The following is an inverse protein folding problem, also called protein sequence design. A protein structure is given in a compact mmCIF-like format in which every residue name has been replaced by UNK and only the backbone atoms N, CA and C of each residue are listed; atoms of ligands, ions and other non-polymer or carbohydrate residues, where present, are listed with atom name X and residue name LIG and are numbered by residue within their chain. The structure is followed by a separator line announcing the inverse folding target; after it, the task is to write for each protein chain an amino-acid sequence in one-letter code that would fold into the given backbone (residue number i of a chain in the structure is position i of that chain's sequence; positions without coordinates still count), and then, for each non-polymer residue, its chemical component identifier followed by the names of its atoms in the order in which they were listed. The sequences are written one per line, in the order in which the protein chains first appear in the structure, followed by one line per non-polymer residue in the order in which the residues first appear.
data_IF_929079863587
#
_entry.id   IF_929079863587
#
_cell.length_a   1.000
_cell.length_b   1.000
_cell.length_c   1.000
_cell.angle_alpha   90.00
_cell.angle_beta   90.00
_cell.angle_gamma   90.00
#
_symmetry.space_group_name_H-M   'P 1'
#
loop_
_entity.id
_entity.type
_entity.pdbx_description
1 polymer ?
#
# COMPACT_ATOMS: atom_id res chain seq x y z
N UNK A 1 -0.77 -0.57 16.46
CA UNK A 1 -1.02 0.00 15.57
C UNK A 1 -2.33 0.08 16.35
N UNK A 2 -3.10 1.67 15.65
CA UNK A 2 -4.53 1.95 15.87
C UNK A 2 -5.37 1.07 15.02
N UNK A 3 -6.55 0.72 15.45
CA UNK A 3 -8.17 0.58 14.56
C UNK A 3 -8.14 0.92 12.77
N UNK A 4 -7.79 2.60 12.81
CA UNK A 4 -7.72 3.17 11.68
C UNK A 4 -6.87 2.47 10.55
N UNK A 5 -5.46 2.90 11.05
CA UNK A 5 -4.47 2.12 10.24
C UNK A 5 -4.50 0.51 9.68
N UNK A 6 -5.61 -0.13 10.51
CA UNK A 6 -5.94 -1.56 10.06
C UNK A 6 -7.31 -1.21 9.26
N UNK A 7 -7.85 -0.50 9.55
CA UNK A 7 -9.18 0.45 8.53
C UNK A 7 -8.55 0.34 7.26
N UNK A 8 -7.47 1.58 6.82
CA UNK A 8 -6.85 1.69 5.99
C UNK A 8 -5.91 0.60 5.36
N UNK A 9 -5.09 -0.07 5.55
CA UNK A 9 -4.82 -1.20 5.50
C UNK A 9 -5.77 -2.15 4.82
N UNK A 10 -7.06 -2.26 5.44
CA UNK A 10 -7.89 -3.43 4.18
C UNK A 10 -8.69 -2.80 3.20
N UNK A 11 -8.29 -1.57 3.37
CA UNK A 11 -9.89 -0.63 2.52
C UNK A 11 -8.32 -0.70 1.22
N UNK A 12 -7.27 -0.52 1.41
CA UNK A 12 -6.35 -0.35 0.34
C UNK A 12 -6.14 -1.71 -0.52
N UNK A 13 -5.78 -2.69 0.65
CA UNK A 13 -6.20 -3.79 -0.02
C UNK A 13 -7.36 -4.79 -1.04
N UNK A 14 -8.30 -4.32 -0.75
CA UNK A 14 -9.56 -4.51 -1.26
C UNK A 14 -9.71 -3.53 -2.30
N UNK A 15 -9.09 -2.32 -2.35
CA UNK A 15 -9.14 -1.46 -3.88
C UNK A 15 -8.19 -2.24 -4.65
N UNK A 16 -6.91 -2.99 -4.32
CA UNK A 16 -6.34 -3.91 -4.96
C UNK A 16 -6.33 -4.83 -6.24
N UNK A 17 -7.30 -5.84 -4.79
CA UNK A 17 -8.30 -6.51 -5.66
C UNK A 17 -8.60 -6.57 -6.22
N UNK A 18 -9.59 -5.02 -6.44
CA UNK A 18 -10.59 -4.96 -7.49
C UNK A 18 -9.93 -4.70 -8.67
N UNK A 19 -8.95 -4.08 -8.79
CA UNK A 19 -7.70 -3.64 -9.64
C UNK A 19 -7.46 -5.07 -10.74
N UNK A 20 -7.38 -6.34 -9.50
CA UNK A 20 -6.63 -7.42 -10.38
C UNK A 20 -7.44 -8.08 -10.83
N UNK A 21 -8.68 -7.62 -10.50
CA UNK A 21 -10.06 -8.79 -10.83
C UNK A 21 -10.39 -7.99 -12.42
N UNK A 22 -10.48 -6.86 -12.30
CA UNK A 22 -10.51 -5.67 -13.69
C UNK A 22 -9.90 -6.33 -14.91
N UNK A 23 -8.35 -6.97 -14.82
CA UNK A 23 -7.72 -7.01 -15.35
C UNK A 23 -7.82 -8.57 -15.91
N UNK A 24 -8.05 -9.62 -14.73
CA UNK A 24 -8.40 -10.90 -15.15
C UNK A 24 -9.52 -10.77 -16.14
N UNK A 25 -10.36 -10.27 -16.17
CA UNK A 25 -12.08 -9.83 -16.89
C UNK A 25 -11.44 -9.26 -18.10
N UNK A 26 -10.09 -8.62 -18.56
CA UNK A 26 -10.10 -8.00 -19.53
C UNK A 26 -8.64 -9.11 -20.40
N UNK A 27 -8.63 -10.53 -20.11
CA UNK A 27 -7.83 -11.03 -20.48
C UNK A 27 -8.31 -11.74 -21.58
N UNK A 28 -7.29 -12.02 -22.95
CA UNK A 28 -5.77 -11.93 -22.89
C UNK A 28 -5.66 -10.70 -23.33
N UNK A 29 -6.61 -10.08 -23.68
CA UNK A 29 -6.35 -8.75 -24.84
C UNK A 29 -5.85 -7.42 -23.64
N UNK A 30 -6.05 -7.54 -22.35
CA UNK A 30 -5.67 -6.42 -21.58
C UNK A 30 -6.22 -4.90 -22.26
N UNK A 31 -7.25 -5.05 -22.79
CA UNK A 31 -7.76 -3.72 -22.90
C UNK A 31 -9.07 -3.10 -22.80
N UNK A 32 -8.69 -2.25 -22.00
CA UNK A 32 -10.15 -1.80 -21.25
C UNK A 32 -10.83 -0.74 -21.80
N UNK A 33 -12.55 -0.64 -21.38
CA UNK A 33 -12.99 -0.10 -22.24
C UNK A 33 -13.11 1.37 -21.80
N UNK A 34 -13.23 2.55 -22.09
CA UNK A 34 -13.50 4.43 -21.62
C UNK A 34 -14.63 4.08 -19.93
N UNK A 35 -15.31 3.41 -19.71
CA UNK A 35 -15.54 3.12 -18.69
C UNK A 35 -14.99 2.40 -17.24
N UNK A 36 -14.30 1.28 -18.12
CA UNK A 36 -13.16 0.82 -17.22
C UNK A 36 -12.25 1.35 -16.74
N UNK A 37 -11.85 2.36 -17.69
CA UNK A 37 -10.19 2.69 -17.36
C UNK A 37 -10.94 3.97 -16.26
N UNK A 38 -12.13 4.52 -16.68
CA UNK A 38 -12.61 5.38 -15.38
C UNK A 38 -12.53 4.43 -13.47
N UNK A 39 -13.16 3.50 -14.18
CA UNK A 39 -12.99 2.56 -12.90
C UNK A 39 -11.68 2.07 -11.98
N UNK A 40 -10.84 1.74 -13.04
CA UNK A 40 -9.26 1.35 -12.67
C UNK A 40 -9.09 2.75 -12.18
N UNK A 41 -8.83 4.17 -12.30
CA UNK A 41 -8.81 5.42 -11.81
C UNK A 41 -8.69 5.60 -10.57
N UNK A 42 -10.31 5.09 -10.14
CA UNK A 42 -11.34 6.17 -8.89
C UNK A 42 -10.50 4.52 -7.76
N UNK A 43 -10.07 3.49 -8.31
CA UNK A 43 -9.43 2.31 -7.29
C UNK A 43 -7.99 2.49 -7.10
N UNK A 44 -7.39 2.57 -8.08
CA UNK A 44 -5.95 2.88 -7.81
C UNK A 44 -5.92 4.66 -7.11
N UNK A 45 -6.48 5.52 -7.01
CA UNK A 45 -6.53 6.69 -6.90
C UNK A 45 -7.07 6.44 -4.75
N UNK A 46 -7.88 5.42 -4.81
CA UNK A 46 -8.17 5.13 -3.14
C UNK A 46 -7.00 4.15 -2.74
N UNK A 47 -7.12 3.17 -3.54
CA UNK A 47 -5.77 2.63 -2.59
C UNK A 47 -4.23 3.32 -2.68
N UNK A 48 -3.88 4.03 -3.26
CA UNK A 48 -2.55 5.55 -3.28
C UNK A 48 -2.78 6.26 -1.41
N UNK A 49 -4.26 6.63 -1.76
CA UNK A 49 -4.63 7.33 -0.33
C UNK A 49 -4.75 6.72 0.50
N UNK A 50 -4.89 5.92 1.14
CA UNK A 50 -4.58 4.80 1.67
C UNK A 50 -3.26 4.30 2.21
N UNK A 51 -2.70 3.61 1.43
CA UNK A 51 -1.28 3.83 1.36
C UNK A 51 -0.40 4.92 1.84
N UNK A 52 -0.83 6.23 0.88
CA UNK A 52 0.00 7.58 1.83
C UNK A 52 -0.38 7.84 3.09
N UNK A 53 -1.51 7.43 3.32
CA UNK A 53 -1.97 7.72 5.10
C UNK A 53 -1.08 7.17 6.09
N UNK A 54 -1.19 5.68 6.07
CA UNK A 54 -0.34 4.38 6.67
C UNK A 54 0.55 5.18 6.51
N UNK A 55 1.40 5.14 5.44
CA UNK A 55 2.55 5.93 5.73
C UNK A 55 3.33 6.72 6.17
N UNK A 56 2.58 8.21 5.98
CA UNK A 56 2.60 9.25 6.06
C UNK A 56 2.36 9.22 8.00
N UNK A 57 1.42 8.80 8.63
CA UNK A 57 1.22 8.39 9.94
C UNK A 57 2.24 7.94 10.78
N UNK A 58 3.06 6.83 9.88
CA UNK A 58 3.73 5.92 10.93
C UNK A 58 5.26 6.41 10.40
N UNK A 59 5.24 7.32 9.51
CA UNK A 59 6.56 7.47 9.33
C UNK A 59 7.72 7.19 9.76
N UNK A 60 7.76 8.26 11.16
CA UNK A 60 8.25 8.83 12.00
C UNK A 60 8.75 7.67 13.13
N UNK A 61 7.58 6.95 13.43
CA UNK A 61 8.14 5.14 14.06
C UNK A 61 8.79 4.48 13.41
N UNK A 62 8.72 4.59 11.56
CA UNK A 62 8.83 3.84 11.04
C UNK A 62 10.64 3.75 10.96
N UNK A 63 10.80 5.06 10.85
CA UNK A 63 12.29 5.87 11.09
C UNK A 63 13.02 5.43 12.49
N UNK A 64 12.48 6.02 13.17
CA UNK A 64 12.91 5.34 14.50
C UNK A 64 13.36 3.82 14.89
N UNK A 65 12.77 3.03 14.58
CA UNK A 65 12.52 1.48 14.53
C UNK A 65 13.73 1.50 13.84
N UNK A 66 14.45 1.65 12.33
CA UNK A 66 15.13 1.65 11.55
C UNK A 66 16.32 1.93 12.06
N UNK A 67 16.27 3.36 12.80
CA UNK A 67 17.46 3.47 13.16
C UNK A 67 18.41 2.79 14.48
N UNK A 68 17.12 2.14 15.67
CA UNK A 68 17.21 1.53 16.75
C UNK A 68 18.05 -0.15 15.90
N UNK A 69 17.72 -1.00 14.65
CA UNK A 69 18.13 -1.81 14.31
C UNK A 69 19.53 -1.60 13.76
N UNK A 70 19.54 -0.14 12.79
CA UNK A 70 21.32 0.22 12.84
C UNK A 70 21.68 -0.02 13.95
N UNK A 71 21.22 0.83 15.09
CA UNK A 71 22.84 0.92 16.43
C UNK A 71 23.05 -0.84 16.69
N UNK A 72 21.70 -1.73 16.57
CA UNK A 72 21.84 -2.42 17.09
C UNK A 72 23.05 -3.97 16.57
N UNK A 73 23.16 -3.67 15.11
CA UNK A 73 24.29 -3.94 13.74
C UNK A 73 25.08 -3.79 14.53
N UNK A 74 25.45 -2.45 14.10
CA UNK A 74 26.93 -1.50 14.49
C UNK A 74 27.32 -2.38 16.17
N UNK A 75 26.83 -2.29 17.27
CA UNK A 75 27.14 -2.96 18.50
C UNK A 75 27.48 -4.61 17.72
N UNK A 76 26.96 -5.28 17.38
CA UNK A 76 27.74 -6.67 17.18
C UNK A 76 28.63 -6.34 16.44
N UNK A 77 29.03 -5.77 15.58
CA UNK A 77 30.59 -5.29 14.64
C UNK A 77 31.89 -5.35 16.15
N UNK A 78 31.32 -5.11 17.25
CA UNK A 78 32.15 -4.62 18.10
C UNK A 78 32.41 -5.30 19.22
N UNK A 79 32.63 -6.83 19.26
CA UNK A 79 32.18 -7.62 20.05
C UNK A 79 32.82 -9.12 19.39
#
# INVERSE_FOLDING_TARGET
MDENTINRTKAAINALIDVEQLWIENTPSYNLSTQELVVLKKRLERAMENVSKIYEENRTKMQAAEDEVKKMHVGKKKK
#
